data_IF_203839542272
#
_entry.id   IF_203839542272
#
_cell.length_a   1.000
_cell.length_b   1.000
_cell.length_c   1.000
_cell.angle_alpha   90.00
_cell.angle_beta   90.00
_cell.angle_gamma   90.00
#
_symmetry.space_group_name_H-M   'P 1'
#
loop_
_entity.id
_entity.type
_entity.pdbx_description
1 polymer ?
#
# COMPACT_ATOMS: atom_id res chain seq x y z
N UNK A 1 -5.73 -27.59 2.74
CA UNK A 1 -6.91 -26.19 3.30
C UNK A 1 -5.46 -25.36 4.18
N UNK A 2 -4.30 -26.18 4.65
CA UNK A 2 -3.63 -24.93 5.43
C UNK A 2 -2.51 -24.63 4.54
N UNK A 3 -2.25 -24.49 3.63
CA UNK A 3 -1.29 -23.20 3.02
C UNK A 3 -1.81 -22.62 2.71
N UNK A 4 -3.28 -21.66 2.72
CA UNK A 4 -3.88 -20.77 2.34
C UNK A 4 -3.53 -19.72 3.75
N UNK A 5 -4.06 -20.27 5.19
CA UNK A 5 -3.40 -19.77 6.12
C UNK A 5 -2.28 -19.20 6.62
N UNK A 6 -1.16 -19.78 6.36
CA UNK A 6 -0.12 -19.35 6.34
C UNK A 6 0.49 -18.45 5.41
N UNK A 7 0.22 -18.38 4.60
CA UNK A 7 0.12 -16.87 3.56
C UNK A 7 -0.45 -15.71 3.78
N UNK A 8 -1.19 -15.68 4.11
CA UNK A 8 -2.35 -14.95 4.41
C UNK A 8 -1.44 -13.81 6.32
N UNK A 9 -1.11 -14.86 7.26
CA UNK A 9 -0.56 -14.54 8.36
C UNK A 9 0.83 -13.96 8.05
N UNK A 10 1.54 -14.10 6.83
CA UNK A 10 2.37 -13.34 6.15
C UNK A 10 2.08 -12.20 5.57
N UNK A 11 0.95 -12.03 4.77
CA UNK A 11 1.44 -10.75 4.43
C UNK A 11 0.84 -9.25 4.65
N UNK A 12 1.66 -8.38 3.95
CA UNK A 12 1.70 -7.08 5.24
C UNK A 12 0.25 -6.52 5.21
N UNK A 13 -0.94 -6.48 4.50
CA UNK A 13 -1.86 -5.96 4.85
C UNK A 13 -2.56 -6.69 5.53
N UNK A 14 -2.48 -8.25 5.87
CA UNK A 14 -2.76 -8.73 7.34
C UNK A 14 -2.58 -8.27 8.30
N UNK A 15 -0.88 -8.15 8.24
CA UNK A 15 -0.39 -7.89 9.62
C UNK A 15 -0.88 -6.27 10.51
N UNK A 16 -0.54 -5.07 9.58
CA UNK A 16 -1.50 -4.17 9.47
C UNK A 16 -2.96 -4.18 10.13
N UNK A 17 -3.46 -4.60 9.20
CA UNK A 17 -5.36 -5.24 9.93
C UNK A 17 -5.33 -5.35 11.23
N UNK A 18 -4.04 -6.80 11.49
CA UNK A 18 -4.35 -7.34 13.07
C UNK A 18 -3.33 -5.88 14.16
N UNK A 19 -2.43 -5.40 13.52
CA UNK A 19 -1.79 -4.10 14.18
C UNK A 19 -2.86 -3.21 14.59
N UNK A 20 -4.07 -2.84 13.60
CA UNK A 20 -4.74 -1.64 13.86
C UNK A 20 -5.80 -2.26 15.04
N UNK A 21 -6.36 -3.39 14.31
CA UNK A 21 -7.43 -4.30 15.18
C UNK A 21 -6.74 -4.52 16.63
N UNK A 22 -5.71 -4.80 16.84
CA UNK A 22 -4.78 -4.91 18.29
C UNK A 22 -5.13 -3.23 18.98
N UNK A 23 -4.22 -2.16 18.27
CA UNK A 23 -4.50 -0.70 18.97
C UNK A 23 -5.88 -0.41 19.70
N UNK A 24 -6.73 -1.05 18.53
CA UNK A 24 -8.24 -0.23 18.26
C UNK A 24 -9.32 -0.84 19.53
N UNK A 25 -8.62 -2.12 20.02
CA UNK A 25 -9.23 -3.13 20.94
C UNK A 25 -8.61 -2.83 22.16
N UNK A 26 -7.06 -2.34 22.09
CA UNK A 26 -6.01 -1.66 23.03
C UNK A 26 -6.58 -0.65 23.98
N UNK A 27 -7.29 0.59 23.11
CA UNK A 27 -7.25 1.33 23.52
C UNK A 27 -8.71 1.45 24.23
N UNK A 28 -10.28 0.91 23.38
CA UNK A 28 -11.35 0.57 24.15
C UNK A 28 -11.11 0.03 25.03
N UNK A 29 -10.21 -1.09 25.70
CA UNK A 29 -9.74 -1.70 27.07
C UNK A 29 -9.39 -0.53 28.00
N UNK A 30 -8.72 0.35 27.12
CA UNK A 30 -8.12 1.26 28.44
C UNK A 30 -8.98 2.19 28.36
N UNK A 31 -10.61 2.94 27.47
CA UNK A 31 -11.05 3.29 27.28
C UNK A 31 -12.00 3.11 28.83
N UNK A 32 -12.44 1.71 28.62
CA UNK A 32 -13.29 1.50 29.22
C UNK A 32 -12.98 1.21 31.02
N UNK A 33 -11.57 1.14 31.36
CA UNK A 33 -10.99 0.86 32.15
C UNK A 33 -11.30 2.17 33.19
N UNK A 34 -10.53 3.39 32.14
CA UNK A 34 -10.96 4.35 33.27
C UNK A 34 -12.44 4.82 33.10
N UNK A 35 -12.99 4.74 32.63
CA UNK A 35 -15.18 4.69 32.50
C UNK A 35 -15.18 4.55 34.00
N UNK A 36 -14.75 2.97 34.01
CA UNK A 36 -14.77 2.04 35.44
C UNK A 36 -14.55 2.81 36.49
N UNK A 37 -13.40 3.86 36.69
CA UNK A 37 -12.85 3.70 37.73
C UNK A 37 -13.39 5.62 37.88
N UNK A 38 -13.34 6.06 37.04
CA UNK A 38 -14.29 7.46 37.06
C UNK A 38 -15.77 6.97 37.75
N UNK A 39 -16.64 6.15 37.29
CA UNK A 39 -18.24 6.03 37.55
C UNK A 39 -18.06 5.29 38.78
N UNK A 40 -17.02 4.40 39.09
CA UNK A 40 -17.16 4.31 40.28
C UNK A 40 -16.40 4.83 41.83
N UNK A 41 -15.44 6.07 41.33
CA UNK A 41 -15.42 6.83 42.21
C UNK A 41 -16.42 8.00 42.33
N UNK A 42 -16.93 8.49 41.23
CA UNK A 42 -18.40 9.44 41.78
C UNK A 42 -19.32 8.73 41.90
N UNK A 43 -19.75 7.76 42.57
CA UNK A 43 -20.78 6.31 42.69
C UNK A 43 -20.30 6.88 44.40
N UNK A 44 -19.35 6.19 44.94
CA UNK A 44 -18.38 6.38 46.30
C UNK A 44 -18.49 7.50 46.67
N UNK A 45 -18.44 8.19 46.38
CA UNK A 45 -18.87 9.88 46.61
C UNK A 45 -20.27 10.42 47.19
N UNK A 46 -20.42 10.30 45.99
CA UNK A 46 -22.28 10.14 45.90
C UNK A 46 -23.08 9.47 47.14
N UNK A 47 -22.46 8.64 47.39
CA UNK A 47 -23.06 7.01 48.50
C UNK A 47 -22.73 8.04 49.53
N UNK A 48 -21.36 8.58 49.76
CA UNK A 48 -21.15 8.86 51.10
C UNK A 48 -21.61 10.29 51.76
N UNK A 49 -21.56 11.06 50.04
CA UNK A 49 -22.30 12.43 50.68
C UNK A 49 -23.79 12.38 50.80
N UNK A 50 -24.54 10.76 50.48
CA UNK A 50 -25.77 10.94 50.60
C UNK A 50 -26.21 10.23 51.69
N UNK A 51 -25.36 9.47 52.36
CA UNK A 51 -25.48 8.91 54.00
C UNK A 51 -24.85 10.09 54.71
N UNK A 52 -24.40 10.71 54.28
CA UNK A 52 -23.96 12.40 55.51
C UNK A 52 -25.08 13.11 55.82
N UNK A 53 -25.87 13.52 54.34
CA UNK A 53 -26.90 14.31 54.12
C UNK A 53 -27.94 13.67 55.13
N UNK A 54 -28.47 12.45 54.80
CA UNK A 54 -29.24 11.82 55.48
C UNK A 54 -29.10 11.61 57.00
N UNK A 55 -27.84 11.10 57.23
CA UNK A 55 -27.33 11.71 58.93
C UNK A 55 -27.90 12.59 59.29
N UNK A 56 -27.35 14.28 58.44
CA UNK A 56 -27.55 15.33 59.21
C UNK A 56 -29.03 15.59 59.21
N UNK A 57 -29.78 15.28 58.56
CA UNK A 57 -31.63 15.57 58.48
C UNK A 57 -31.52 14.89 59.38
N UNK A 58 -31.87 13.82 59.85
CA UNK A 58 -31.98 13.09 60.87
C UNK A 58 -31.48 13.28 62.19
N UNK A 59 -30.34 13.79 62.09
CA UNK A 59 -29.78 14.60 63.09
C UNK A 59 -30.36 15.62 63.66
N UNK A 60 -30.45 16.57 62.95
CA UNK A 60 -31.67 17.89 62.70
C UNK A 60 -32.31 17.83 63.64
N UNK A 61 -33.04 16.81 63.71
CA UNK A 61 -34.78 16.45 64.39
C UNK A 61 -34.55 16.49 65.75
N UNK A 62 -33.17 16.06 66.43
CA UNK A 62 -33.01 16.23 67.92
C UNK A 62 -32.60 18.26 67.79
N UNK A 63 -33.94 18.78 68.36
CA UNK A 63 -33.99 20.13 68.72
C UNK A 63 -34.34 19.52 70.45
N UNK A 64 -34.20 20.67 71.22
CA UNK A 64 -34.47 20.42 72.23
C UNK A 64 -34.99 19.35 73.38
N UNK A 65 -33.72 18.75 73.09
CA UNK A 65 -33.64 17.04 74.08
C UNK A 65 -34.84 16.34 73.76
N UNK A 66 -35.54 16.47 73.20
CA UNK A 66 -36.68 15.72 73.01
C UNK A 66 -36.28 14.11 71.94
N UNK A 67 -35.69 13.02 72.63
CA UNK A 67 -35.14 11.94 72.37
C UNK A 67 -36.63 11.19 71.67
N UNK A 68 -37.88 11.76 72.22
CA UNK A 68 -39.22 11.01 71.74
C UNK A 68 -39.32 11.30 70.34
N UNK A 69 -39.43 12.49 70.04
CA UNK A 69 -39.50 13.01 68.44
C UNK A 69 -37.98 11.85 67.42
N UNK A 70 -36.88 12.09 68.27
CA UNK A 70 -35.52 11.36 67.50
C UNK A 70 -36.12 9.89 67.22
N UNK A 71 -36.56 8.99 68.41
CA UNK A 71 -36.90 8.33 68.40
C UNK A 71 -38.52 7.69 66.96
N UNK A 72 -39.17 8.33 67.16
CA UNK A 72 -39.95 8.51 66.05
C UNK A 72 -39.72 8.46 64.57
N UNK A 73 -39.08 9.84 64.49
CA UNK A 73 -38.66 9.85 63.43
C UNK A 73 -37.36 8.55 62.63
N UNK A 74 -36.29 8.23 63.04
CA UNK A 74 -35.98 6.90 63.11
C UNK A 74 -36.58 5.71 63.00
N UNK A 75 -37.87 5.64 63.76
CA UNK A 75 -38.67 4.50 63.48
C UNK A 75 -39.33 4.51 61.91
N UNK A 76 -39.84 6.05 61.90
CA UNK A 76 -40.47 6.16 60.58
C UNK A 76 -39.65 5.81 59.02
N UNK A 77 -38.53 6.43 59.50
CA UNK A 77 -38.08 6.39 58.09
C UNK A 77 -37.55 5.03 58.17
N UNK A 78 -36.57 4.02 59.01
CA UNK A 78 -36.72 2.28 59.24
C UNK A 78 -37.39 1.52 58.42
N UNK A 79 -39.18 2.13 58.62
CA UNK A 79 -40.33 1.09 58.13
C UNK A 79 -40.22 1.63 56.46
N UNK A 80 -40.17 2.52 56.55
CA UNK A 80 -39.78 3.22 54.80
C UNK A 80 -39.21 1.95 54.01
N UNK A 81 -37.72 1.69 54.43
CA UNK A 81 -37.08 0.95 53.38
C UNK A 81 -37.59 -0.61 53.24
N UNK A 82 -38.36 -0.68 52.73
CA UNK A 82 -38.84 -1.76 52.35
C UNK A 82 -38.28 -2.99 52.19
N UNK A 83 -37.04 -2.59 51.61
CA UNK A 83 -35.90 -3.17 50.71
C UNK A 83 -34.81 -3.57 52.01
N UNK A 84 -34.50 -2.95 52.64
CA UNK A 84 -33.60 -2.70 53.69
C UNK A 84 -32.14 -2.24 53.23
N UNK A 85 -32.38 -1.44 52.03
CA UNK A 85 -31.92 -0.57 50.95
C UNK A 85 -30.90 0.19 52.28
N UNK A 86 -31.64 1.27 53.21
CA UNK A 86 -31.27 1.59 54.25
C UNK A 86 -31.61 1.29 55.92
N UNK A 87 -30.72 1.20 56.32
CA UNK A 87 -30.52 1.16 57.16
C UNK A 87 -30.24 2.31 58.76
N UNK A 88 -31.28 2.15 59.49
CA UNK A 88 -30.90 3.30 60.75
C UNK A 88 -30.70 2.56 62.30
N UNK A 89 -29.82 3.09 62.68
CA UNK A 89 -30.33 2.26 64.42
C UNK A 89 -29.50 4.04 65.51
N UNK A 90 -30.40 3.60 65.95
CA UNK A 90 -30.16 4.72 67.64
C UNK A 90 -29.90 3.84 68.25
N UNK A 91 -28.64 4.14 68.74
CA UNK A 91 -28.47 3.25 70.11
C UNK A 91 -28.08 4.39 71.54
N UNK A 92 -28.31 3.79 73.09
CA UNK A 92 -27.77 4.64 73.90
C UNK A 92 -26.25 4.71 74.13
N UNK A 93 -25.78 5.29 75.12
CA UNK A 93 -24.39 5.52 75.50
C UNK A 93 -23.88 4.08 75.79
N UNK A 94 -24.43 2.81 76.29
CA UNK A 94 -24.18 1.54 76.51
C UNK A 94 -23.96 0.40 75.27
N UNK A 95 -24.87 0.81 74.06
CA UNK A 95 -25.19 0.24 72.95
C UNK A 95 -26.01 -0.55 72.61
N UNK A 96 -27.25 -0.49 73.55
CA UNK A 96 -28.47 -0.55 73.40
C UNK A 96 -29.52 0.19 72.44
N UNK A 97 -29.76 -0.92 71.73
CA UNK A 97 -30.82 -0.24 70.31
C UNK A 97 -31.59 0.88 70.97
N UNK A 98 -32.37 1.83 70.46
CA UNK A 98 -33.23 2.36 71.53
C UNK A 98 -34.62 2.66 69.81
N UNK A 99 -34.07 2.60 69.01
CA UNK A 99 -34.59 2.50 67.66
C UNK A 99 -33.95 2.44 66.41
N UNK A 100 -35.02 1.94 65.16
CA UNK A 100 -34.20 1.37 64.35
C UNK A 100 -34.14 0.37 63.73
N UNK A 101 -33.82 -0.31 62.34
CA UNK A 101 -34.11 -1.86 61.80
C UNK A 101 -32.79 -2.45 62.00
N UNK A 102 -32.22 -2.12 62.60
CA UNK A 102 -30.61 -2.77 62.89
C UNK A 102 -30.08 -2.49 64.03
N UNK A 103 -29.26 -3.21 64.75
CA UNK A 103 -28.37 -2.64 66.01
C UNK A 103 -26.92 -2.25 65.71
N UNK A 104 -26.38 -1.32 65.36
CA UNK A 104 -25.03 -1.24 65.28
C UNK A 104 -24.22 -1.73 66.11
N UNK A 105 -23.48 -2.34 66.68
CA UNK A 105 -22.59 -2.52 67.52
C UNK A 105 -21.20 -2.83 67.01
N UNK A 106 -20.28 -1.94 67.85
CA UNK A 106 -18.75 -1.45 67.44
C UNK A 106 -18.25 -0.77 66.34
N UNK A 107 -19.27 -0.07 65.61
CA UNK A 107 -19.24 0.76 64.77
C UNK A 107 -18.09 1.88 65.04
N UNK A 108 -17.13 2.55 64.21
CA UNK A 108 -15.97 3.62 64.71
C UNK A 108 -17.08 4.94 64.15
N UNK A 109 -16.71 6.23 64.97
CA UNK A 109 -17.44 7.30 64.76
C UNK A 109 -17.02 7.46 63.17
N UNK A 110 -17.44 8.18 62.45
CA UNK A 110 -17.26 8.58 61.09
C UNK A 110 -17.79 7.75 59.87
N UNK A 111 -16.75 7.43 58.68
CA UNK A 111 -17.44 6.64 58.04
C UNK A 111 -16.86 5.00 57.97
N UNK A 112 -17.76 4.01 58.01
CA UNK A 112 -17.45 2.56 58.31
C UNK A 112 -18.18 1.63 57.11
N UNK A 113 -17.51 0.82 57.35
CA UNK A 113 -18.40 -0.42 56.17
C UNK A 113 -18.42 -1.78 57.04
N UNK A 114 -19.81 -2.55 56.31
CA UNK A 114 -20.14 -3.74 57.17
C UNK A 114 -20.49 -4.44 56.48
N UNK A 115 -20.44 -5.98 56.70
CA UNK A 115 -21.26 -7.03 56.40
C UNK A 115 -22.75 -7.83 57.47
N UNK A 116 -22.59 -8.62 56.98
CA UNK A 116 -23.85 -9.57 57.44
C UNK A 116 -23.77 -10.27 58.42
N UNK A 117 -22.86 -9.80 59.50
CA UNK A 117 -22.52 -10.51 60.84
C UNK A 117 -23.11 -9.67 61.86
N UNK A 118 -23.69 -8.55 61.44
CA UNK A 118 -24.78 -8.01 61.97
C UNK A 118 -26.68 -8.12 62.14
N UNK A 119 -27.06 -8.04 63.76
CA UNK A 119 -28.38 -8.77 64.12
C UNK A 119 -29.24 -7.39 63.17
N UNK A 120 -29.82 -7.80 62.18
CA UNK A 120 -31.04 -7.30 61.60
C UNK A 120 -30.68 -6.71 59.60
N UNK A 121 -29.47 -6.66 59.64
CA UNK A 121 -28.66 -7.28 57.95
C UNK A 121 -29.38 -8.48 57.25
N UNK A 122 -29.64 -8.17 55.86
CA UNK A 122 -29.54 -9.06 55.40
C UNK A 122 -28.31 -9.77 54.64
N UNK A 123 -28.62 -11.14 54.35
CA UNK A 123 -27.70 -12.08 54.09
C UNK A 123 -26.93 -11.45 52.88
N UNK A 124 -25.16 -11.54 52.42
CA UNK A 124 -24.80 -11.26 51.67
C UNK A 124 -24.76 -9.95 50.88
N UNK A 125 -24.90 -8.89 51.63
CA UNK A 125 -25.16 -7.12 51.55
C UNK A 125 -23.91 -6.53 51.70
N UNK A 126 -23.30 -5.74 51.52
CA UNK A 126 -21.84 -5.18 51.95
C UNK A 126 -22.74 -3.58 52.03
N UNK A 127 -22.77 -3.00 53.50
CA UNK A 127 -23.15 -1.81 53.79
C UNK A 127 -22.37 -0.87 54.09
N UNK A 128 -22.23 0.59 53.59
CA UNK A 128 -21.62 1.57 54.08
C UNK A 128 -22.34 2.51 55.01
N UNK A 129 -21.80 2.51 56.25
CA UNK A 129 -22.26 3.58 57.19
C UNK A 129 -21.38 4.84 57.23
N UNK A 130 -22.22 5.68 58.28
CA UNK A 130 -22.11 7.11 59.04
C UNK A 130 -22.36 7.19 60.50
N UNK A 131 -21.50 6.82 61.41
CA UNK A 131 -22.00 7.09 62.42
C UNK A 131 -21.51 8.21 63.60
N UNK A 132 -22.38 8.92 64.44
CA UNK A 132 -21.83 10.08 65.02
C UNK A 132 -23.10 9.87 66.20
N UNK A 133 -22.66 11.18 67.09
CA UNK A 133 -23.06 11.28 67.94
C UNK A 133 -24.29 12.60 68.36
N UNK A 134 -25.37 12.07 68.49
CA UNK A 134 -26.63 13.09 68.67
C UNK A 134 -26.81 13.25 70.29
N UNK A 135 -27.02 14.25 70.92
CA UNK A 135 -26.82 14.47 72.06
C UNK A 135 -26.39 13.59 72.95
N UNK A 136 -26.44 12.60 73.64
CA UNK A 136 -25.78 11.48 74.59
C UNK A 136 -25.95 9.91 73.88
N UNK A 137 -26.60 9.94 72.50
CA UNK A 137 -26.98 8.89 71.60
C UNK A 137 -26.00 8.41 70.56
N UNK A 138 -25.84 7.34 70.11
CA UNK A 138 -24.83 7.54 68.58
C UNK A 138 -26.14 7.03 67.67
N UNK A 139 -26.39 8.22 66.60
CA UNK A 139 -27.07 7.58 65.60
C UNK A 139 -26.03 6.98 64.37
N UNK A 140 -26.30 5.92 64.05
CA UNK A 140 -25.55 5.03 62.36
C UNK A 140 -26.98 5.15 61.46
N UNK A 141 -26.45 5.83 60.00
CA UNK A 141 -27.39 5.64 59.02
C UNK A 141 -26.21 4.62 58.23
N UNK A 142 -26.47 3.42 57.30
CA UNK A 142 -26.00 2.69 56.40
C UNK A 142 -26.71 2.52 54.85
N UNK A 143 -26.22 2.72 53.95
CA UNK A 143 -26.86 2.21 52.80
C UNK A 143 -26.24 1.14 52.12
N UNK A 144 -27.36 0.44 51.63
CA UNK A 144 -26.73 -0.89 50.85
C UNK A 144 -25.67 -0.54 49.40
N UNK A 145 -24.75 -1.06 49.53
CA UNK A 145 -23.41 -1.54 48.50
C UNK A 145 -23.95 -2.36 47.34
N UNK A 146 -25.36 -3.08 47.43
CA UNK A 146 -25.81 -3.78 46.24
C UNK A 146 -26.20 -3.14 44.99
N UNK A 147 -27.09 -1.79 45.08
CA UNK A 147 -27.16 -1.01 44.36
C UNK A 147 -25.96 -0.56 43.09
N UNK A 148 -24.90 0.07 43.90
CA UNK A 148 -23.44 0.21 43.18
C UNK A 148 -23.08 -0.71 42.92
N UNK A 149 -22.63 -2.29 43.20
CA UNK A 149 -22.55 -3.61 42.85
C UNK A 149 -23.42 -4.00 41.34
N UNK A 150 -24.45 -3.76 41.20
CA UNK A 150 -25.75 -4.12 39.97
C UNK A 150 -25.15 -3.21 38.93
N UNK A 151 -24.64 -1.89 39.23
CA UNK A 151 -24.74 -0.97 38.29
C UNK A 151 -23.16 -1.21 38.06
N UNK A 152 -22.38 -1.52 38.81
CA UNK A 152 -20.97 -2.00 38.25
C UNK A 152 -21.00 -3.66 37.38
N UNK A 153 -21.91 -4.18 38.05
CA UNK A 153 -21.97 -5.59 37.10
C UNK A 153 -22.57 -5.59 35.75
N UNK A 154 -23.88 -4.54 35.35
CA UNK A 154 -24.27 -4.11 34.11
C UNK A 154 -23.03 -3.49 33.36
N UNK A 155 -22.44 -3.10 34.08
CA UNK A 155 -21.38 -1.89 33.13
C UNK A 155 -20.25 -2.61 32.42
N UNK A 156 -19.58 -3.50 33.40
CA UNK A 156 -18.59 -4.45 32.91
C UNK A 156 -19.32 -5.75 32.62
N UNK A 157 -20.13 -6.11 32.42
CA UNK A 157 -20.99 -7.09 31.82
C UNK A 157 -21.37 -6.52 29.86
N UNK A 158 -21.77 -5.10 30.31
CA UNK A 158 -21.75 -4.10 28.78
C UNK A 158 -20.56 -3.85 28.04
N UNK A 159 -19.01 -3.43 28.66
CA UNK A 159 -17.99 -3.66 28.44
C UNK A 159 -17.45 -5.24 27.66
N UNK A 160 -17.62 -6.03 28.26
CA UNK A 160 -16.96 -7.38 28.01
C UNK A 160 -18.17 -7.77 27.04
N UNK A 161 -19.41 -7.83 26.46
CA UNK A 161 -20.22 -7.61 25.02
C UNK A 161 -19.94 -6.39 24.12
N UNK A 162 -19.82 -5.75 24.47
CA UNK A 162 -19.00 -4.76 23.29
C UNK A 162 -17.22 -4.29 23.26
N UNK A 163 -16.49 -4.96 24.06
CA UNK A 163 -15.12 -5.64 23.71
C UNK A 163 -15.31 -7.17 22.45
N UNK A 164 -16.67 -7.69 22.91
CA UNK A 164 -16.36 -9.42 21.78
C UNK A 164 -16.90 -8.89 20.60
N UNK A 165 -17.75 -7.83 20.64
CA UNK A 165 -18.64 -7.47 19.54
C UNK A 165 -17.36 -6.75 18.13
N UNK A 166 -16.73 -5.88 19.24
CA UNK A 166 -15.78 -5.35 18.63
C UNK A 166 -14.26 -6.03 17.85
N UNK A 167 -13.76 -6.70 18.74
CA UNK A 167 -12.97 -7.68 18.39
C UNK A 167 -13.01 -8.24 17.23
N UNK A 168 -14.54 -9.02 17.64
CA UNK A 168 -14.97 -9.87 16.51
C UNK A 168 -15.10 -9.43 15.02
N UNK A 169 -15.94 -7.94 15.18
CA UNK A 169 -15.98 -7.04 13.77
C UNK A 169 -14.25 -6.84 13.07
N UNK A 170 -13.56 -6.47 14.21
CA UNK A 170 -12.21 -5.98 14.01
C UNK A 170 -11.45 -7.20 13.17
N UNK A 171 -11.33 -8.38 13.99
CA UNK A 171 -10.58 -9.63 13.37
C UNK A 171 -11.75 -9.85 11.95
N UNK A 172 -12.97 -10.13 11.64
CA UNK A 172 -13.58 -10.17 10.42
C UNK A 172 -13.64 -9.26 9.19
N UNK A 173 -13.74 -7.87 9.73
CA UNK A 173 -13.25 -6.77 9.12
C UNK A 173 -11.82 -6.84 8.49
N UNK A 174 -10.79 -7.43 9.04
CA UNK A 174 -9.68 -7.25 8.53
C UNK A 174 -9.04 -8.55 7.67
N UNK A 175 -9.58 -9.87 8.12
CA UNK A 175 -9.71 -10.79 7.49
C UNK A 175 -9.87 -10.46 5.47
N UNK A 176 -11.19 -10.03 5.46
CA UNK A 176 -11.79 -9.63 4.58
C UNK A 176 -11.32 -8.60 3.81
N UNK A 177 -10.33 -7.33 4.32
CA UNK A 177 -9.70 -6.49 3.35
C UNK A 177 -8.64 -7.26 2.91
N UNK A 178 -7.75 -7.69 3.52
CA UNK A 178 -6.58 -8.47 3.64
C UNK A 178 -6.84 -9.55 2.98
N UNK A 179 -8.05 -10.31 2.31
CA UNK A 179 -8.03 -11.69 1.73
C UNK A 179 -8.28 -10.44 0.37
N UNK A 180 -9.00 -9.54 0.35
CA UNK A 180 -9.40 -9.12 -1.14
C UNK A 180 -7.90 -8.41 -1.61
N UNK A 181 -6.75 -7.72 -0.67
CA UNK A 181 -5.93 -7.11 -1.58
C UNK A 181 -4.40 -8.11 -2.21
N UNK A 182 -4.63 -9.55 -1.12
CA UNK A 182 -4.13 -10.46 -1.70
C UNK A 182 -3.86 -10.96 -3.02
N UNK A 183 -5.52 -11.49 -2.89
CA UNK A 183 -6.34 -12.13 -4.43
C UNK A 183 -5.89 -10.89 -5.66
N UNK A 184 -5.75 -9.69 -5.38
CA UNK A 184 -4.90 -9.19 -6.57
C UNK A 184 -3.57 -9.18 -6.64
N UNK A 185 -2.89 -8.80 -5.37
CA UNK A 185 -1.77 -9.30 -5.35
C UNK A 185 -0.76 -10.46 -6.30
N UNK A 186 -1.76 -11.47 -5.61
CA UNK A 186 -1.54 -12.97 -6.37
C UNK A 186 -1.87 -12.81 -7.77
N UNK A 187 -2.93 -12.09 -8.15
CA UNK A 187 -3.25 -11.65 -10.16
C UNK A 187 -1.77 -10.98 -10.35
N UNK A 188 -1.49 -10.28 -9.80
CA UNK A 188 -0.19 -9.43 -10.27
C UNK A 188 0.72 -10.48 -10.62
N UNK A 189 0.84 -11.50 -9.29
CA UNK A 189 2.13 -12.18 -9.46
C UNK A 189 2.26 -13.28 -10.40
N UNK A 190 1.13 -13.94 -10.92
CA UNK A 190 1.04 -14.78 -11.62
C UNK A 190 1.30 -14.54 -13.21
N UNK A 191 0.69 -13.08 -13.45
CA UNK A 191 1.11 -12.77 -14.90
C UNK A 191 2.64 -12.46 -15.10
N UNK A 192 3.27 -11.79 -14.05
CA UNK A 192 5.04 -12.01 -14.06
C UNK A 192 5.92 -13.17 -14.22
N UNK A 193 5.17 -14.39 -13.50
CA UNK A 193 5.69 -15.74 -13.40
C UNK A 193 5.28 -15.82 -14.97
N UNK A 194 3.80 -15.24 -16.00
CA UNK A 194 3.66 -15.79 -17.19
C UNK A 194 4.75 -15.24 -17.66
N UNK A 195 5.04 -13.71 -18.06
CA UNK A 195 5.97 -13.20 -18.53
C UNK A 195 7.19 -13.75 -18.55
N UNK A 196 7.80 -13.91 -17.28
CA UNK A 196 9.41 -14.92 -16.76
C UNK A 196 9.32 -16.43 -17.92
N UNK A 197 8.15 -16.65 -18.03
CA UNK A 197 8.03 -17.89 -19.03
C UNK A 197 8.18 -17.77 -20.35
N UNK A 198 8.32 -16.39 -20.60
CA UNK A 198 8.08 -15.84 -22.01
C UNK A 198 6.80 -15.58 -22.87
N UNK A 199 5.22 -15.26 -22.11
CA UNK A 199 4.17 -14.74 -22.67
C UNK A 199 3.95 -13.67 -22.61
N UNK A 200 4.70 -13.28 -23.49
CA UNK A 200 5.04 -11.28 -23.05
C UNK A 200 3.68 -11.11 -23.74
N UNK A 201 2.51 -11.33 -24.28
CA UNK A 201 1.36 -11.09 -24.19
C UNK A 201 0.14 -10.77 -22.87
N UNK A 202 0.29 -11.35 -21.69
CA UNK A 202 0.06 -11.23 -20.99
C UNK A 202 -0.34 -10.43 -19.99
N UNK A 203 -1.30 -9.52 -19.67
CA UNK A 203 -1.58 -8.36 -18.98
C UNK A 203 -2.03 -8.43 -17.35
N UNK A 204 -2.08 -7.51 -16.83
CA UNK A 204 -2.32 -7.85 -14.99
C UNK A 204 -3.68 -7.04 -15.09
N UNK A 205 -5.37 -7.91 -14.93
CA UNK A 205 -6.56 -7.45 -15.01
C UNK A 205 -6.66 -6.49 -14.23
N UNK A 206 -7.01 -5.46 -14.88
CA UNK A 206 -7.50 -3.88 -14.30
C UNK A 206 -9.02 -3.88 -13.41
N UNK A 207 -9.36 -3.48 -12.24
CA UNK A 207 -10.70 -3.55 -12.00
C UNK A 207 -11.29 -2.14 -12.25
N UNK A 208 -11.05 -0.98 -13.16
CA UNK A 208 -11.65 0.12 -13.45
C UNK A 208 -11.82 0.95 -11.87
N UNK A 209 -11.54 0.81 -10.52
CA UNK A 209 -11.84 1.15 -9.38
C UNK A 209 -10.56 2.44 -9.26
N UNK A 210 -9.27 2.70 -9.91
CA UNK A 210 -8.88 4.00 -9.72
C UNK A 210 -7.71 3.83 -8.58
N UNK A 211 -7.68 2.65 -7.81
CA UNK A 211 -6.94 2.74 -6.89
C UNK A 211 -5.78 2.55 -7.04
N UNK A 212 -4.66 2.23 -6.06
CA UNK A 212 -3.25 2.70 -6.21
C UNK A 212 -2.88 1.48 -7.02
N UNK A 213 -3.49 0.52 -6.64
CA UNK A 213 -2.90 -1.18 -7.63
C UNK A 213 -3.65 -1.24 -8.71
N UNK A 214 -4.75 -0.51 -9.28
CA UNK A 214 -5.12 0.19 -10.90
C UNK A 214 -3.77 0.56 -11.59
N UNK A 215 -3.48 1.96 -10.86
CA UNK A 215 -2.54 2.48 -11.27
C UNK A 215 -1.22 1.74 -11.46
N UNK A 216 -0.35 1.57 -10.48
CA UNK A 216 0.28 0.23 -10.43
C UNK A 216 0.43 -0.76 -11.71
N UNK A 217 -1.18 -1.29 -11.68
CA UNK A 217 -0.68 -2.30 -12.61
C UNK A 217 -1.06 -1.54 -14.47
N UNK A 218 -1.50 -0.77 -14.16
CA UNK A 218 -1.58 -0.07 -15.82
C UNK A 218 0.47 0.64 -16.00
N UNK A 219 0.66 1.06 -14.60
CA UNK A 219 1.89 1.53 -15.48
C UNK A 219 2.80 0.38 -15.74
N UNK A 220 2.48 -0.84 -15.10
CA UNK A 220 3.59 -1.68 -15.50
C UNK A 220 3.17 -2.56 -17.18
N UNK A 221 1.45 -2.59 -16.82
CA UNK A 221 1.08 -2.98 -18.46
C UNK A 221 1.87 -2.36 -19.53
N UNK A 222 2.22 -0.59 -19.29
CA UNK A 222 2.59 -0.09 -20.45
C UNK A 222 4.11 -0.41 -20.51
N UNK A 223 5.19 -0.57 -19.49
CA UNK A 223 6.18 -1.67 -19.20
C UNK A 223 5.90 -3.15 -20.28
N UNK A 224 5.20 -3.91 -20.06
CA UNK A 224 4.75 -5.12 -20.66
C UNK A 224 4.77 -4.83 -21.97
N UNK A 225 4.02 -3.78 -22.84
CA UNK A 225 3.93 -3.39 -24.09
C UNK A 225 4.83 -3.30 -24.91
N UNK A 226 5.88 -2.56 -24.12
CA UNK A 226 7.07 -1.72 -24.66
C UNK A 226 7.80 -3.28 -24.75
N UNK A 227 8.35 -4.00 -23.76
CA UNK A 227 8.78 -5.33 -23.74
C UNK A 227 8.20 -6.33 -25.00
N UNK A 228 7.06 -6.32 -25.18
CA UNK A 228 6.87 -7.34 -26.14
C UNK A 228 7.23 -6.45 -27.68
N UNK A 229 6.95 -5.57 -27.67
CA UNK A 229 7.52 -4.57 -29.16
C UNK A 229 8.99 -4.66 -29.16
N UNK A 230 9.64 -4.73 -28.37
CA UNK A 230 11.23 -4.79 -28.39
C UNK A 230 11.41 -6.01 -28.53
N UNK A 231 10.75 -7.36 -28.14
CA UNK A 231 11.18 -8.63 -28.24
C UNK A 231 10.54 -8.82 -29.40
N UNK A 232 9.38 -8.59 -30.23
CA UNK A 232 9.11 -8.91 -31.86
C UNK A 232 9.79 -7.90 -32.57
N UNK A 233 10.07 -6.79 -32.16
CA UNK A 233 11.21 -5.91 -33.25
C UNK A 233 12.48 -6.69 -33.24
N UNK A 234 13.07 -7.02 -32.00
CA UNK A 234 14.25 -7.97 -32.59
C UNK A 234 14.08 -9.34 -33.21
N UNK A 235 13.23 -10.03 -33.11
CA UNK A 235 12.76 -11.34 -33.87
C UNK A 235 12.51 -10.94 -35.15
N UNK A 236 12.22 -9.81 -35.39
CA UNK A 236 11.93 -9.43 -36.99
C UNK A 236 13.29 -9.30 -37.73
N UNK A 237 14.10 -8.35 -36.42
CA UNK A 237 14.80 -8.02 -37.45
C UNK A 237 16.11 -9.31 -37.48
N UNK A 238 16.29 -10.00 -36.65
CA UNK A 238 16.81 -11.52 -37.07
C UNK A 238 16.19 -12.24 -37.99
N UNK A 239 15.03 -12.06 -38.50
CA UNK A 239 14.15 -12.81 -39.23
C UNK A 239 14.54 -12.31 -40.80
N UNK A 240 14.70 -10.87 -40.90
CA UNK A 240 15.32 -10.17 -42.02
C UNK A 240 16.71 -10.44 -42.12
N UNK A 241 17.54 -10.48 -41.52
CA UNK A 241 19.23 -10.89 -41.60
C UNK A 241 19.13 -12.57 -41.82
N UNK A 242 18.38 -12.78 -41.66
CA UNK A 242 18.86 -14.51 -41.73
C UNK A 242 18.47 -14.26 -43.21
N UNK A 243 17.48 -14.27 -43.62
CA UNK A 243 16.79 -13.77 -44.94
C UNK A 243 18.07 -13.41 -46.03
N UNK A 244 17.90 -12.02 -45.64
CA UNK A 244 19.51 -11.19 -46.53
C UNK A 244 20.86 -11.52 -46.40
N UNK A 245 20.99 -12.74 -45.76
CA UNK A 245 22.60 -13.57 -45.67
C UNK A 245 22.26 -14.95 -46.61
N UNK A 246 21.30 -15.29 -46.69
CA UNK A 246 21.12 -16.53 -46.99
C UNK A 246 21.07 -16.61 -48.57
N UNK A 247 20.58 -15.70 -49.10
CA UNK A 247 20.60 -15.28 -50.75
C UNK A 247 21.81 -15.31 -51.47
N UNK A 248 22.66 -14.36 -50.87
CA UNK A 248 23.95 -14.15 -51.42
C UNK A 248 25.06 -15.51 -50.70
N UNK A 249 24.54 -16.05 -49.36
CA UNK A 249 25.56 -17.29 -49.56
C UNK A 249 25.28 -18.50 -50.21
N UNK A 250 24.06 -18.55 -50.93
CA UNK A 250 23.93 -19.61 -52.18
C UNK A 250 23.70 -19.25 -53.34
N UNK A 251 24.47 -18.04 -53.12
CA UNK A 251 24.71 -17.52 -54.66
C UNK A 251 26.40 -17.62 -54.62
N UNK A 252 26.98 -17.83 -53.62
CA UNK A 252 28.42 -17.39 -53.18
C UNK A 252 28.64 -19.53 -53.33
N UNK A 253 27.58 -20.36 -52.88
CA UNK A 253 27.86 -21.86 -52.86
C UNK A 253 27.72 -22.10 -54.70
N UNK A 254 26.62 -21.70 -55.18
CA UNK A 254 26.20 -22.08 -56.67
C UNK A 254 27.92 -21.64 -57.53
N UNK A 255 27.92 -20.47 -57.71
CA UNK A 255 29.72 -20.00 -58.33
C UNK A 255 30.52 -20.74 -57.80
N UNK A 256 31.16 -21.50 -56.65
CA UNK A 256 32.23 -22.52 -56.42
C UNK A 256 31.92 -23.41 -56.40
N UNK A 257 30.13 -24.15 -56.50
CA UNK A 257 30.10 -25.79 -57.21
C UNK A 257 30.44 -25.59 -58.82
N UNK A 258 30.15 -24.18 -59.77
CA UNK A 258 30.39 -23.95 -60.86
C UNK A 258 32.21 -24.27 -61.31
N UNK A 259 32.78 -23.51 -59.99
CA UNK A 259 34.15 -23.63 -60.14
C UNK A 259 34.93 -25.01 -60.04
N UNK A 260 34.23 -25.54 -59.38
CA UNK A 260 34.61 -26.83 -59.02
C UNK A 260 34.89 -27.73 -60.17
N UNK A 261 33.08 -27.69 -60.79
CA UNK A 261 32.86 -28.46 -62.10
C UNK A 261 33.91 -28.27 -63.41
N UNK A 262 34.28 -27.14 -63.72
CA UNK A 262 34.88 -26.37 -64.33
C UNK A 262 36.31 -26.90 -63.73
N UNK A 263 37.10 -27.18 -62.96
CA UNK A 263 38.32 -27.28 -62.84
C UNK A 263 38.62 -28.90 -63.02
N UNK A 264 37.79 -29.99 -62.57
CA UNK A 264 37.33 -31.13 -62.46
C UNK A 264 37.42 -31.63 -64.39
N UNK A 265 37.12 -30.43 -65.15
CA UNK A 265 36.83 -30.68 -66.52
C UNK A 265 38.03 -30.01 -67.17
N UNK A 266 39.29 -29.92 -66.32
CA UNK A 266 40.39 -29.29 -66.80
C UNK A 266 39.59 -27.91 -67.82
N UNK A 267 38.72 -26.79 -67.45
CA UNK A 267 38.45 -25.22 -67.91
C UNK A 267 39.19 -24.38 -67.03
N UNK A 268 39.09 -23.33 -67.54
CA UNK A 268 39.87 -22.01 -66.64
C UNK A 268 38.41 -21.43 -65.49
N UNK A 269 38.95 -21.52 -64.53
CA UNK A 269 38.06 -21.05 -63.22
C UNK A 269 38.36 -19.34 -62.72
N UNK A 270 38.86 -18.53 -63.30
CA UNK A 270 39.59 -17.40 -63.01
C UNK A 270 38.19 -16.33 -63.03
N UNK A 271 37.26 -16.71 -64.00
CA UNK A 271 36.23 -15.63 -63.77
C UNK A 271 35.31 -16.12 -62.31
N UNK A 272 34.76 -17.88 -62.08
CA UNK A 272 34.19 -18.08 -61.24
C UNK A 272 35.06 -17.76 -60.26
N UNK A 273 36.20 -17.56 -59.87
CA UNK A 273 36.89 -16.97 -58.17
C UNK A 273 37.09 -15.82 -58.73
N UNK A 274 36.67 -15.06 -59.74
CA UNK A 274 36.51 -13.70 -59.21
C UNK A 274 34.97 -13.11 -59.13
N UNK A 275 34.22 -13.59 -59.65
CA UNK A 275 32.72 -13.88 -58.88
C UNK A 275 32.55 -14.10 -57.36
N UNK A 276 33.05 -15.23 -57.08
CA UNK A 276 33.10 -15.29 -55.53
C UNK A 276 33.08 -14.34 -54.99
N UNK A 277 35.10 -13.87 -55.22
CA UNK A 277 35.33 -12.87 -54.53
C UNK A 277 34.40 -11.40 -54.33
N UNK A 278 34.17 -11.32 -55.64
CA UNK A 278 33.13 -9.93 -55.22
C UNK A 278 32.01 -10.14 -54.39
N UNK A 279 31.54 -11.48 -55.06
CA UNK A 279 29.96 -11.70 -54.04
C UNK A 279 29.91 -12.06 -52.64
N UNK A 280 31.74 -12.04 -52.03
CA UNK A 280 32.18 -12.75 -50.55
C UNK A 280 32.13 -10.65 -50.27
N UNK A 281 32.38 -9.76 -51.07
CA UNK A 281 32.54 -8.82 -50.77
C UNK A 281 31.75 -7.87 -49.98
N UNK A 282 30.47 -8.31 -51.29
CA UNK A 282 29.15 -7.73 -51.05
C UNK A 282 28.65 -8.30 -49.81
N UNK A 283 29.06 -9.48 -49.26
CA UNK A 283 28.12 -10.29 -47.92
C UNK A 283 28.64 -9.71 -47.28
N UNK A 284 30.07 -9.41 -47.32
CA UNK A 284 30.47 -8.25 -46.22
C UNK A 284 30.12 -7.11 -45.70
N UNK A 285 30.34 -6.24 -46.57
CA UNK A 285 29.52 -4.61 -47.05
C UNK A 285 27.80 -5.07 -46.18
N UNK A 286 27.03 -5.78 -46.96
CA UNK A 286 25.69 -6.11 -46.08
C UNK A 286 25.96 -6.38 -44.69
N UNK A 287 26.32 -7.65 -43.89
CA UNK A 287 26.83 -7.73 -42.87
C UNK A 287 27.48 -6.29 -41.81
N UNK A 288 27.88 -5.80 -42.53
CA UNK A 288 28.81 -4.55 -41.80
C UNK A 288 27.64 -3.22 -41.93
N UNK A 289 26.70 -3.50 -42.76
CA UNK A 289 25.11 -2.56 -42.63
C UNK A 289 24.44 -2.64 -41.43
N UNK A 290 23.95 -4.39 -41.77
CA UNK A 290 23.32 -5.11 -40.50
C UNK A 290 24.26 -4.41 -38.69
N UNK A 291 24.79 -4.45 -38.91
CA UNK A 291 25.66 -4.37 -37.44
C UNK A 291 25.15 -2.86 -36.83
N UNK A 292 25.76 -2.02 -38.37
CA UNK A 292 25.42 -0.23 -37.92
C UNK A 292 23.95 -0.29 -37.56
N UNK A 293 23.10 -0.76 -38.13
CA UNK A 293 21.82 -0.86 -37.77
C UNK A 293 21.35 -1.44 -36.82
N UNK A 294 21.82 -2.35 -36.25
CA UNK A 294 21.68 -2.87 -34.92
C UNK A 294 22.01 -1.68 -33.66
N UNK A 295 23.21 -0.90 -34.36
CA UNK A 295 23.69 -0.27 -33.26
C UNK A 295 23.16 0.78 -33.09
N UNK A 296 22.16 1.33 -33.76
CA UNK A 296 21.71 2.43 -34.41
C UNK A 296 20.26 2.46 -33.32
N UNK A 297 19.38 1.48 -33.59
CA UNK A 297 18.34 0.75 -32.77
C UNK A 297 18.87 0.52 -31.09
N UNK A 298 19.56 -0.11 -31.30
CA UNK A 298 20.16 -0.57 -29.50
C UNK A 298 20.17 1.29 -28.73
N UNK A 299 20.26 2.13 -29.27
CA UNK A 299 20.31 3.84 -28.86
C UNK A 299 22.49 4.13 -28.85
N UNK A 300 22.69 3.15 -28.57
CA UNK A 300 24.28 3.03 -28.55
C UNK A 300 25.18 4.24 -29.26
N UNK A 301 24.60 4.37 -30.24
CA UNK A 301 24.65 5.38 -30.96
C UNK A 301 24.10 6.84 -30.57
N UNK A 302 23.19 6.93 -29.57
CA UNK A 302 22.69 8.01 -28.84
C UNK A 302 23.95 9.00 -28.61
N UNK A 303 24.85 8.28 -27.77
CA UNK A 303 25.64 8.91 -27.03
C UNK A 303 26.82 9.79 -27.32
N UNK A 304 26.68 9.92 -28.84
CA UNK A 304 26.98 10.54 -29.63
C UNK A 304 26.34 11.68 -30.24
N UNK A 305 25.47 11.98 -29.84
CA UNK A 305 24.58 13.09 -30.98
C UNK A 305 25.02 14.56 -29.99
N UNK A 306 25.11 15.23 -30.72
CA UNK A 306 25.48 16.37 -30.89
C UNK A 306 24.89 17.66 -31.42
N UNK A 307 24.93 18.81 -31.55
CA UNK A 307 24.31 20.46 -32.33
C UNK A 307 25.45 20.59 -33.47
N UNK A 308 24.96 19.60 -34.50
CA UNK A 308 26.31 19.24 -35.85
C UNK A 308 24.79 21.00 -36.98
N UNK A 309 26.12 21.20 -37.49
CA UNK A 309 25.46 21.99 -38.29
C UNK A 309 25.54 21.41 -39.75
N UNK A 310 24.42 21.32 -40.22
CA UNK A 310 23.77 20.70 -41.69
C UNK A 310 24.88 21.15 -43.03
N UNK A 311 24.70 22.69 -43.10
CA UNK A 311 25.16 23.19 -44.21
C UNK A 311 27.04 22.74 -44.29
N UNK A 312 27.36 22.49 -42.70
CA UNK A 312 28.98 21.64 -43.47
C UNK A 312 29.51 20.48 -43.88
N UNK A 313 28.10 19.96 -43.53
CA UNK A 313 27.81 18.24 -44.04
C UNK A 313 27.57 18.49 -45.43
N UNK A 314 26.51 18.81 -45.72
CA UNK A 314 26.27 19.14 -47.35
C UNK A 314 27.63 19.52 -47.63
N UNK A 315 28.11 20.64 -47.82
CA UNK A 315 29.44 21.10 -48.20
C UNK A 315 30.40 20.33 -48.28
N UNK A 316 30.63 19.35 -47.64
CA UNK A 316 31.90 18.30 -47.37
C UNK A 316 31.60 16.94 -48.52
N UNK A 317 29.76 16.71 -48.57
CA UNK A 317 29.14 16.01 -49.54
C UNK A 317 29.34 16.59 -51.40
N UNK A 318 29.38 17.71 -51.24
CA UNK A 318 29.07 18.11 -52.58
C UNK A 318 30.53 18.57 -53.13
N UNK A 319 31.58 18.89 -52.28
CA UNK A 319 33.46 18.92 -52.64
C UNK A 319 33.32 17.60 -53.14
N UNK A 320 32.89 16.23 -52.25
CA UNK A 320 33.63 15.27 -52.54
C UNK A 320 32.91 14.50 -53.68
N UNK A 321 31.33 14.40 -54.32
CA UNK A 321 30.75 14.11 -55.23
C UNK A 321 31.00 14.89 -56.56
N UNK A 322 31.05 16.12 -56.41
CA UNK A 322 31.16 17.18 -57.73
C UNK A 322 31.76 16.53 -58.77
N UNK A 323 33.19 15.81 -58.96
CA UNK A 323 34.16 15.58 -59.90
C UNK A 323 33.16 14.02 -60.41
N UNK A 324 32.90 13.42 -59.65
CA UNK A 324 32.41 12.08 -59.47
C UNK A 324 31.01 12.20 -60.06
N UNK A 325 30.29 13.56 -60.13
CA UNK A 325 29.17 13.67 -60.94
C UNK A 325 29.02 14.14 -62.02
N UNK A 326 29.99 15.00 -62.61
CA UNK A 326 30.89 15.24 -63.70
C UNK A 326 31.27 14.56 -64.47
N UNK A 327 32.09 13.59 -64.12
CA UNK A 327 32.90 12.49 -64.26
C UNK A 327 31.32 11.31 -65.91
N UNK A 328 30.38 11.28 -64.56
CA UNK A 328 29.56 10.08 -64.86
C UNK A 328 28.17 11.06 -65.58
N UNK A 329 28.76 12.75 -66.08
CA UNK A 329 27.98 13.12 -67.32
C UNK A 329 26.67 13.60 -66.43
N UNK A 330 26.53 14.33 -65.18
CA UNK A 330 25.61 14.83 -64.26
C UNK A 330 25.93 16.30 -63.78
N UNK A 331 25.44 16.55 -63.05
CA UNK A 331 25.51 17.78 -62.17
C UNK A 331 24.76 17.69 -60.69
N UNK A 332 26.67 18.36 -59.53
CA UNK A 332 25.83 18.25 -58.43
C UNK A 332 26.06 19.54 -58.36
N UNK A 333 25.12 20.31 -57.30
CA UNK A 333 25.01 21.53 -56.84
C UNK A 333 24.38 21.64 -55.72
N UNK A 334 24.78 22.53 -54.50
CA UNK A 334 24.73 23.13 -53.33
C UNK A 334 23.97 24.20 -53.87
N UNK A 335 22.93 24.61 -52.75
CA UNK A 335 22.02 25.47 -52.36
C UNK A 335 22.18 25.87 -51.25
N UNK A 336 23.16 26.37 -50.56
CA UNK A 336 23.13 26.99 -49.17
C UNK A 336 22.74 28.35 -49.36
N UNK A 337 21.90 28.57 -47.57
CA UNK A 337 21.77 30.62 -47.45
C UNK A 337 22.92 30.53 -47.17
N UNK A 338 23.45 32.09 -46.93
CA UNK A 338 24.87 32.45 -46.41
C UNK A 338 24.80 32.76 -45.39
N UNK A 339 23.73 32.60 -44.41
CA UNK A 339 23.64 32.20 -42.65
C UNK A 339 22.68 31.14 -42.61
N UNK A 340 23.27 30.44 -42.54
CA UNK A 340 22.16 28.96 -41.46
C UNK A 340 22.78 28.57 -40.12
N UNK A 341 21.72 29.12 -38.88
CA UNK A 341 22.40 28.93 -37.85
C UNK A 341 21.36 27.53 -37.10
N UNK A 342 20.90 26.97 -38.12
CA UNK A 342 19.97 25.69 -38.02
C UNK A 342 20.92 24.36 -37.38
N UNK A 343 21.17 24.38 -36.57
CA UNK A 343 21.89 23.13 -36.18
C UNK A 343 20.99 22.13 -35.59
N UNK A 344 21.31 20.68 -35.70
CA UNK A 344 20.50 20.01 -35.49
C UNK A 344 20.82 18.59 -34.43
N UNK A 345 20.29 18.34 -33.88
CA UNK A 345 20.72 17.04 -32.66
C UNK A 345 21.30 15.82 -33.13
N UNK A 346 22.30 15.38 -33.52
CA UNK A 346 22.62 14.45 -34.32
C UNK A 346 24.22 13.87 -34.12
N UNK A 347 24.00 12.64 -35.06
CA UNK A 347 25.60 12.18 -35.07
C UNK A 347 26.17 12.65 -36.46
N UNK A 348 27.37 13.61 -36.36
CA UNK A 348 27.67 14.07 -37.85
C UNK A 348 28.20 13.16 -38.48
N UNK A 349 28.64 11.76 -38.57
CA UNK A 349 28.99 10.79 -39.43
C UNK A 349 27.74 10.38 -39.71
N UNK A 350 27.20 9.48 -39.26
CA UNK A 350 25.53 9.13 -39.93
C UNK A 350 24.80 10.23 -40.83
N UNK A 351 25.14 11.65 -40.48
CA UNK A 351 23.97 12.29 -41.14
C UNK A 351 24.63 12.72 -42.72
N UNK A 352 26.51 12.59 -42.66
CA UNK A 352 27.34 12.15 -43.86
C UNK A 352 27.34 11.18 -44.52
N UNK A 353 27.10 9.90 -43.71
CA UNK A 353 26.78 8.96 -44.43
C UNK A 353 25.46 8.76 -45.27
N UNK A 354 24.16 9.50 -44.24
CA UNK A 354 23.04 9.29 -45.15
C UNK A 354 23.13 10.26 -45.93
N UNK A 355 23.66 11.02 -46.30
CA UNK A 355 23.71 12.26 -47.34
C UNK A 355 24.59 11.79 -48.84
N UNK A 356 25.80 11.00 -48.51
CA UNK A 356 26.25 10.16 -49.26
C UNK A 356 25.53 9.35 -49.82
N UNK A 357 24.98 8.39 -49.38
CA UNK A 357 24.64 7.26 -49.84
C UNK A 357 23.11 7.86 -50.54
N UNK A 358 21.89 8.73 -50.51
CA UNK A 358 21.45 9.35 -50.92
C UNK A 358 22.26 10.14 -52.61
N UNK A 359 22.81 11.20 -52.52
CA UNK A 359 23.92 10.90 -53.64
C UNK A 359 24.54 10.21 -54.76
N UNK A 360 24.76 8.53 -53.51
CA UNK A 360 25.22 7.88 -54.77
C UNK A 360 23.83 6.82 -55.04
N UNK A 361 22.84 6.87 -54.97
CA UNK A 361 21.55 6.58 -55.17
C UNK A 361 21.49 7.44 -56.32
N UNK A 362 21.77 8.55 -56.14
CA UNK A 362 21.02 9.13 -57.17
C UNK A 362 22.39 9.49 -58.53
N UNK A 363 23.03 9.41 -58.46
CA UNK A 363 24.56 9.34 -59.68
C UNK A 363 24.10 7.67 -60.15
N UNK A 364 24.01 6.61 -59.90
CA UNK A 364 23.98 4.94 -59.82
C UNK A 364 22.15 5.31 -60.77
N UNK A 365 21.45 6.05 -60.75
CA UNK A 365 20.12 5.55 -60.96
C UNK A 365 19.59 6.53 -61.73
N UNK A 366 19.70 7.84 -61.70
CA UNK A 366 19.54 8.68 -62.75
C UNK A 366 20.17 8.61 -64.21
N UNK A 367 19.51 9.42 -65.04
CA UNK A 367 20.18 9.39 -66.52
C UNK A 367 21.44 10.23 -66.57
N UNK A 368 22.14 10.80 -67.66
CA UNK A 368 23.13 11.44 -68.25
C UNK A 368 22.40 12.66 -67.96
N UNK A 369 22.73 14.10 -67.76
CA UNK A 369 22.14 15.38 -67.86
C UNK A 369 21.48 15.63 -66.48
N UNK A 370 20.97 14.87 -65.73
CA UNK A 370 20.77 14.95 -64.33
C UNK A 370 21.56 16.23 -63.76
N UNK A 371 21.04 16.99 -62.99
CA UNK A 371 21.27 17.91 -61.68
C UNK A 371 20.89 17.33 -60.34
N UNK A 372 21.25 17.22 -59.77
CA UNK A 372 20.81 16.50 -58.32
C UNK A 372 21.45 17.53 -57.29
N UNK A 373 20.62 18.12 -56.83
CA UNK A 373 20.79 19.36 -55.80
C UNK A 373 20.56 19.29 -54.61
N UNK A 374 21.37 19.59 -53.92
CA UNK A 374 21.37 19.91 -52.31
C UNK A 374 20.97 20.90 -51.42
N UNK A 375 20.06 20.87 -50.90
CA UNK A 375 19.75 22.02 -50.18
C UNK A 375 19.55 21.83 -48.74
N UNK A 376 19.36 22.93 -47.58
CA UNK A 376 19.20 23.00 -46.20
C UNK A 376 18.19 24.11 -46.02
#
# INVERSE_FOLDING_TARGET
MTGTWSRLLRSTPFRLALTFAFLFVLAFVLSGAIVYQMMSADLAERLDDTIKETYAVVAATYAENDLKELVETVGSHSLRSLKKEQLFSLTDATGNRLAGNFTAAGLPDGFSMFDTEMPGVPPGAEYRAYSGPVGGNTLTVAFSLSETEELERIVLMSFGWGTLIITGLAVAGGALLASRVQRRLDGIAATMVDVSHGRLDTRIPLTGKGDDIDIVSSQVNAALDRLSALVEGMKQVSANIAHDLKTPLNRLQMILDTASEKNLSGRKIAAELAEAHAESLQINETFDALLRIAQIEAGARRARFTDVDLGEVLQTIAEIYADVAEDDGKSLSLAQPQETTDRIHGDRELLTQMFANLVENALRHCPSGTTIKLSV
#
